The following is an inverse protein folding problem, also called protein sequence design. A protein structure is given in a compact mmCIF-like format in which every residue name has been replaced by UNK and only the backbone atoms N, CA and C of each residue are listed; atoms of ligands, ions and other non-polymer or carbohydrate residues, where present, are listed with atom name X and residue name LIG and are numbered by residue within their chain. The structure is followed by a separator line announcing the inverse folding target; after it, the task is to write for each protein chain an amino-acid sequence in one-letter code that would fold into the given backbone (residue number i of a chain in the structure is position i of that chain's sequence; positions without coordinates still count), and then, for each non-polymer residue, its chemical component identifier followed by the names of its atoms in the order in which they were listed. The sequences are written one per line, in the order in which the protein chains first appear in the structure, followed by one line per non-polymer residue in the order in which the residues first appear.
data_IF_847700171297
#
_entry.id   IF_847700171297
#
_cell.length_a   1.000
_cell.length_b   1.000
_cell.length_c   1.000
_cell.angle_alpha   90.00
_cell.angle_beta   90.00
_cell.angle_gamma   90.00
#
_symmetry.space_group_name_H-M   'P 1'
#
loop_
_entity.id
_entity.type
_entity.pdbx_description
1 polymer ?
#
# COMPACT_ATOMS: atom_id res chain seq x y z
N UNK A 1 22.06 3.11 -16.05
CA UNK A 1 20.53 2.45 -15.92
C UNK A 1 19.57 3.59 -15.87
N UNK A 2 18.22 3.60 -16.16
CA UNK A 2 17.39 5.39 -15.93
C UNK A 2 17.07 4.83 -14.59
N UNK A 3 16.99 5.99 -14.04
CA UNK A 3 16.33 5.93 -12.06
C UNK A 3 15.83 7.36 -12.29
N UNK A 4 14.87 7.36 -11.32
CA UNK A 4 13.57 8.83 -10.70
C UNK A 4 14.22 8.76 -9.62
N UNK A 5 14.94 10.14 -9.55
CA UNK A 5 15.52 10.20 -8.11
C UNK A 5 14.89 11.46 -7.27
N UNK A 6 14.46 11.06 -6.16
CA UNK A 6 14.02 12.39 -5.25
C UNK A 6 15.23 13.16 -4.85
N UNK A 7 15.23 14.28 -5.60
CA UNK A 7 16.44 15.31 -5.26
C UNK A 7 16.42 16.06 -3.51
N UNK A 8 16.88 16.46 -3.18
CA UNK A 8 17.17 17.55 -1.86
C UNK A 8 15.97 18.36 -1.61
N UNK A 9 15.58 18.70 -3.20
CA UNK A 9 14.98 19.99 -3.29
C UNK A 9 13.36 19.22 -2.73
N UNK A 10 12.18 20.20 -2.28
CA UNK A 10 10.70 20.05 -1.57
C UNK A 10 10.00 19.41 -3.28
N UNK A 11 9.57 18.49 -3.60
CA UNK A 11 8.46 18.13 -4.61
C UNK A 11 9.66 18.41 -5.81
N UNK A 12 10.61 17.79 -5.90
CA UNK A 12 11.32 17.65 -6.91
C UNK A 12 11.84 15.98 -7.31
N UNK A 13 11.42 15.38 -8.50
CA UNK A 13 12.36 14.36 -9.02
C UNK A 13 13.05 14.48 -10.32
N UNK A 14 14.20 13.62 -10.46
CA UNK A 14 15.19 14.24 -11.67
C UNK A 14 15.15 12.47 -12.19
N UNK A 15 14.56 12.67 -13.24
CA UNK A 15 14.90 11.29 -14.15
C UNK A 15 16.35 11.32 -14.81
N UNK A 16 17.47 10.87 -14.13
CA UNK A 16 18.65 10.43 -14.65
C UNK A 16 18.86 9.42 -15.01
N UNK A 17 20.34 8.99 -15.46
CA UNK A 17 21.25 7.93 -15.53
C UNK A 17 21.95 7.46 -14.68
N UNK A 18 22.06 6.67 -14.30
CA UNK A 18 23.43 6.02 -13.02
C UNK A 18 23.64 4.53 -13.46
N UNK A 19 24.80 4.26 -12.94
CA UNK A 19 25.58 2.98 -12.45
C UNK A 19 24.17 1.75 -11.92
N UNK A 20 24.86 0.87 -12.51
CA UNK A 20 23.84 -0.60 -12.27
C UNK A 20 23.87 -0.64 -10.68
N UNK A 21 23.99 -0.97 -9.59
CA UNK A 21 23.92 -1.43 -8.52
C UNK A 21 24.87 -2.83 -8.53
N UNK A 22 25.68 -2.48 -7.58
CA UNK A 22 26.88 -3.80 -7.56
C UNK A 22 25.93 -4.66 -6.43
N UNK A 23 26.06 -6.12 -6.73
CA UNK A 23 25.27 -7.12 -5.66
C UNK A 23 26.63 -7.54 -4.59
N UNK A 24 26.06 -7.72 -3.07
CA UNK A 24 26.34 -7.91 -1.89
C UNK A 24 26.16 -9.62 -1.58
N UNK A 25 26.49 -10.36 -0.43
CA UNK A 25 26.33 -11.65 0.04
C UNK A 25 24.48 -11.59 0.12
N UNK A 26 23.54 -12.60 -0.68
CA UNK A 26 22.71 -12.71 -0.55
C UNK A 26 21.44 -12.03 -1.13
N UNK A 27 22.08 -11.23 -2.04
CA UNK A 27 21.69 -10.10 -2.82
C UNK A 27 21.26 -10.49 -4.27
N UNK A 28 20.11 -10.40 -4.98
CA UNK A 28 19.55 -10.15 -6.20
C UNK A 28 19.14 -8.92 -6.90
N UNK A 29 19.71 -9.03 -8.34
CA UNK A 29 19.15 -7.67 -9.14
C UNK A 29 18.29 -8.17 -9.66
N UNK A 30 16.80 -7.26 -9.75
CA UNK A 30 15.58 -7.10 -9.76
C UNK A 30 16.11 -5.70 -11.65
N UNK A 31 15.16 -6.35 -12.57
CA UNK A 31 15.33 -5.47 -13.59
C UNK A 31 13.68 -5.03 -13.63
N UNK A 32 13.33 -4.20 -13.28
CA UNK A 32 12.14 -3.70 -12.63
C UNK A 32 11.44 -3.44 -13.84
N UNK A 33 10.17 -4.15 -13.66
CA UNK A 33 9.40 -3.49 -15.25
C UNK A 33 8.12 -2.27 -14.41
N UNK A 34 7.44 -2.52 -13.73
CA UNK A 34 6.46 -1.95 -13.05
C UNK A 34 6.96 -1.24 -11.25
N UNK A 35 6.61 -0.34 -10.76
CA UNK A 35 6.84 0.74 -9.50
C UNK A 35 5.49 1.49 -9.35
N UNK A 36 5.03 1.28 -8.16
CA UNK A 36 3.71 1.95 -7.98
C UNK A 36 4.05 2.78 -6.99
N UNK A 37 3.24 3.96 -7.20
CA UNK A 37 3.31 5.01 -6.38
C UNK A 37 2.71 5.07 -4.78
N UNK A 38 3.40 5.22 -3.76
CA UNK A 38 2.58 4.85 -2.67
C UNK A 38 2.97 6.31 -2.08
N UNK A 39 1.51 6.50 -1.03
CA UNK A 39 1.38 7.73 -0.55
C UNK A 39 2.30 7.91 0.57
N UNK A 40 3.38 7.29 0.82
CA UNK A 40 4.88 7.35 1.54
C UNK A 40 5.63 8.19 0.66
N UNK A 41 5.80 7.94 -0.77
CA UNK A 41 6.39 8.30 -1.69
C UNK A 41 5.88 9.56 -1.46
N UNK A 42 4.98 10.00 -1.74
CA UNK A 42 4.46 11.13 -1.81
C UNK A 42 5.00 12.23 -0.42
N UNK A 43 4.10 11.40 0.63
CA UNK A 43 4.69 12.23 1.86
C UNK A 43 6.68 12.54 1.97
N UNK A 44 7.48 11.68 1.39
CA UNK A 44 8.94 11.91 1.18
C UNK A 44 8.84 12.72 0.03
N UNK A 45 8.37 12.54 -0.88
CA UNK A 45 8.68 13.79 -2.10
C UNK A 45 8.02 15.28 -1.33
N UNK A 46 7.26 15.52 -0.46
CA UNK A 46 6.64 16.64 -0.48
C UNK A 46 7.67 17.37 1.31
N UNK A 47 8.31 16.60 1.83
CA UNK A 47 8.79 16.32 2.95
C UNK A 47 7.73 16.84 4.19
N UNK A 48 7.20 16.15 3.99
CA UNK A 48 5.97 15.57 5.40
C UNK A 48 6.54 14.96 6.52
N UNK A 49 5.93 16.07 7.92
CA UNK A 49 6.54 15.90 8.74
C UNK A 49 6.01 14.36 9.00
N UNK A 50 7.73 13.91 9.78
CA UNK A 50 7.18 11.70 10.02
C UNK A 50 8.11 11.29 8.88
N UNK A 51 8.67 12.00 8.08
CA UNK A 51 9.25 11.65 6.93
C UNK A 51 10.93 12.39 7.34
N UNK A 52 11.13 13.20 8.34
CA UNK A 52 12.37 13.27 8.04
C UNK A 52 13.63 12.31 8.05
N UNK A 53 13.62 11.14 8.13
CA UNK A 53 14.56 9.78 8.17
C UNK A 53 14.69 9.69 6.51
N UNK A 54 13.97 10.11 5.67
CA UNK A 54 13.98 9.73 4.65
C UNK A 54 15.42 10.51 3.63
N UNK A 55 16.81 10.19 3.59
CA UNK A 55 18.03 10.35 3.72
C UNK A 55 17.69 10.79 1.81
N UNK A 56 18.68 12.28 1.19
CA UNK A 56 18.64 12.30 -0.06
C UNK A 56 19.44 12.75 -0.55
N UNK A 57 19.79 12.63 -1.50
CA UNK A 57 19.18 12.35 -2.58
C UNK A 57 19.06 10.97 -2.61
N UNK A 58 17.47 10.42 -3.04
CA UNK A 58 17.52 8.76 -3.13
C UNK A 58 16.72 8.74 -4.14
N UNK A 59 16.75 7.07 -4.61
CA UNK A 59 15.35 6.55 -5.69
C UNK A 59 14.45 5.79 -4.14
N UNK A 60 13.02 6.32 -4.98
CA UNK A 60 11.86 6.50 -4.45
C UNK A 60 11.40 4.81 -5.00
N UNK A 61 10.14 4.42 -4.24
CA UNK A 61 9.20 3.21 -4.32
C UNK A 61 9.72 1.73 -3.80
N UNK A 62 8.63 0.94 -3.28
CA UNK A 62 8.60 0.17 -2.44
C UNK A 62 7.48 -1.08 -3.30
N UNK A 63 6.52 -0.38 -4.29
CA UNK A 63 6.04 -1.23 -4.84
C UNK A 63 6.24 -1.80 -6.09
N UNK A 64 7.14 -3.06 -6.39
CA UNK A 64 8.30 -3.09 -7.12
C UNK A 64 7.41 -4.36 -7.71
N UNK A 65 8.17 -5.05 -9.10
CA UNK A 65 7.79 -6.23 -9.83
C UNK A 65 8.70 -6.09 -11.11
N UNK A 66 8.83 -7.48 -11.10
CA UNK A 66 10.00 -7.26 -12.32
C UNK A 66 10.55 -8.63 -12.58
N UNK A 67 11.52 -8.52 -12.63
CA UNK A 67 12.30 -10.45 -13.55
C UNK A 67 13.58 -9.76 -12.73
N UNK A 68 14.03 -11.30 -11.94
CA UNK A 68 15.14 -11.48 -11.51
C UNK A 68 16.17 -11.88 -12.53
N UNK A 69 17.60 -10.98 -12.89
CA UNK A 69 18.20 -10.76 -13.54
C UNK A 69 20.29 -11.35 -13.45
N UNK A 70 20.26 -11.16 -11.89
CA UNK A 70 21.17 -11.58 -11.38
C UNK A 70 20.88 -12.15 -10.36
N UNK A 71 21.94 -12.94 -9.60
CA UNK A 71 22.47 -13.18 -8.20
C UNK A 71 23.38 -13.46 -8.08
N UNK A 72 23.92 -12.71 -6.37
CA UNK A 72 25.38 -13.16 -5.94
C UNK A 72 25.45 -14.53 -5.35
N UNK A 73 24.65 -15.32 -4.61
CA UNK A 73 25.03 -16.58 -4.54
C UNK A 73 24.33 -17.31 -5.45
N UNK A 74 25.35 -18.52 -5.52
CA UNK A 74 24.93 -19.82 -6.41
C UNK A 74 23.75 -20.29 -5.75
N UNK A 75 23.31 -20.45 -4.70
CA UNK A 75 21.95 -21.02 -4.13
C UNK A 75 20.88 -20.89 -4.44
N UNK A 76 20.67 -19.39 -5.16
CA UNK A 76 19.63 -18.62 -4.98
C UNK A 76 19.27 -17.87 -6.70
N UNK A 77 20.58 -18.78 -7.53
CA UNK A 77 20.50 -19.01 -9.16
C UNK A 77 19.19 -19.22 -9.46
N UNK A 78 18.28 -20.36 -8.71
CA UNK A 78 16.98 -20.62 -9.27
C UNK A 78 16.01 -19.68 -9.55
N UNK A 79 16.24 -18.47 -8.72
CA UNK A 79 15.46 -17.14 -9.20
C UNK A 79 15.56 -16.39 -10.07
N UNK A 80 17.07 -17.02 -11.05
CA UNK A 80 17.25 -16.01 -12.43
C UNK A 80 16.17 -16.39 -13.58
N UNK A 81 15.41 -15.26 -14.08
CA UNK A 81 14.59 -15.52 -15.30
C UNK A 81 13.06 -15.68 -14.49
N UNK A 82 13.15 -15.47 -13.26
CA UNK A 82 11.51 -15.45 -12.20
C UNK A 82 11.40 -14.48 -12.29
N UNK A 83 9.70 -14.03 -12.51
CA UNK A 83 8.73 -12.66 -12.15
C UNK A 83 8.51 -12.94 -10.89
N UNK A 84 9.12 -11.29 -10.51
CA UNK A 84 9.05 -11.58 -8.62
C UNK A 84 8.45 -10.50 -8.78
N UNK A 85 7.92 -10.28 -7.02
CA UNK A 85 7.98 -8.85 -6.66
C UNK A 85 9.00 -8.64 -5.31
N UNK A 86 9.11 -7.61 -4.94
CA UNK A 86 9.84 -7.66 -3.64
C UNK A 86 9.28 -7.05 -2.43
N UNK A 87 9.17 -7.83 -1.49
CA UNK A 87 8.72 -7.44 -0.18
C UNK A 87 9.03 -6.01 0.66
N UNK A 88 8.30 -4.79 0.80
CA UNK A 88 8.69 -3.36 1.24
C UNK A 88 9.52 -3.48 2.07
N UNK A 89 8.86 -3.92 3.42
CA UNK A 89 9.57 -4.35 5.04
C UNK A 89 10.15 -5.03 4.96
N UNK A 90 12.03 -4.84 4.98
CA UNK A 90 13.08 -5.55 5.02
C UNK A 90 12.90 -6.17 6.97
N UNK A 91 12.45 -6.71 7.37
CA UNK A 91 12.55 -7.60 8.49
C UNK A 91 13.99 -8.58 9.03
N UNK A 92 14.48 -8.13 9.92
CA UNK A 92 15.93 -8.80 10.75
C UNK A 92 15.27 -10.38 10.59
N UNK A 93 14.40 -10.81 11.01
CA UNK A 93 14.06 -12.74 11.20
C UNK A 93 14.26 -12.53 12.42
N UNK A 94 14.82 -12.10 13.39
CA UNK A 94 15.44 -12.04 14.90
C UNK A 94 14.71 -11.78 15.91
N UNK A 95 14.35 -10.66 15.59
CA UNK A 95 13.79 -9.86 17.04
C UNK A 95 12.88 -10.46 17.54
N UNK A 96 12.24 -9.65 18.98
CA UNK A 96 10.68 -10.93 19.62
C UNK A 96 9.93 -10.51 18.52
N UNK A 97 9.51 -9.43 18.07
CA UNK A 97 8.62 -9.45 17.00
C UNK A 97 8.88 -10.04 15.91
N UNK A 98 9.61 -10.74 15.22
CA UNK A 98 9.91 -11.44 13.98
C UNK A 98 10.25 -12.86 13.97
N UNK A 99 10.44 -13.09 15.82
CA UNK A 99 10.39 -14.30 15.99
C UNK A 99 8.52 -14.66 16.94
N UNK A 100 7.73 -13.62 17.10
CA UNK A 100 6.40 -13.83 16.97
C UNK A 100 5.57 -13.72 15.83
N UNK A 101 6.47 -13.83 14.62
CA UNK A 101 5.65 -13.57 13.27
C UNK A 101 5.16 -12.06 12.98
N UNK A 102 4.92 -10.95 13.48
CA UNK A 102 4.89 -9.53 13.86
C UNK A 102 6.26 -9.09 12.96
N UNK A 103 6.51 -9.24 11.81
CA UNK A 103 7.37 -8.79 10.87
C UNK A 103 7.19 -7.18 10.09
N UNK A 104 6.04 -7.28 10.24
CA UNK A 104 5.27 -5.58 9.92
C UNK A 104 5.92 -4.44 11.01
N UNK A 105 6.10 -5.11 12.21
CA UNK A 105 6.55 -4.51 13.67
C UNK A 105 7.93 -4.54 14.12
N UNK A 106 8.98 -4.83 13.16
CA UNK A 106 10.24 -5.17 13.37
C UNK A 106 11.38 -4.55 13.73
N UNK A 107 11.47 -4.47 14.98
CA UNK A 107 12.62 -3.75 15.77
C UNK A 107 13.61 -2.60 14.99
N UNK A 108 13.97 -3.80 13.73
CA UNK A 108 14.89 -2.94 12.97
C UNK A 108 14.28 -2.97 11.82
N UNK A 109 13.37 -2.59 10.96
CA UNK A 109 13.00 -2.88 9.94
C UNK A 109 13.06 -1.34 9.23
N UNK A 110 13.53 -1.83 7.34
CA UNK A 110 13.85 -0.87 6.65
C UNK A 110 12.83 -1.07 5.71
N UNK A 111 12.33 0.15 4.82
CA UNK A 111 11.77 0.12 3.82
C UNK A 111 12.21 0.66 2.52
N UNK A 112 12.88 -0.15 2.13
CA UNK A 112 13.14 -0.17 0.35
C UNK A 112 12.32 1.44 -0.17
N UNK A 113 13.69 1.81 -0.95
CA UNK A 113 12.90 3.17 -1.47
C UNK A 113 12.40 4.76 -0.25
N UNK A 114 12.67 4.18 0.60
CA UNK A 114 12.97 4.97 2.34
C UNK A 114 13.85 5.66 2.76
N UNK A 115 14.27 3.85 3.15
CA UNK A 115 15.81 4.08 3.78
C UNK A 115 17.05 4.01 2.98
N UNK A 116 16.93 3.30 1.82
CA UNK A 116 17.37 3.69 0.68
C UNK A 116 17.03 2.88 -0.60
N UNK A 117 18.10 3.45 -1.53
CA UNK A 117 17.44 3.08 -3.18
C UNK A 117 16.57 1.96 -3.25
N UNK A 118 15.51 2.57 -4.14
CA UNK A 118 13.98 1.53 -4.23
C UNK A 118 14.11 1.66 -6.00
N UNK A 119 12.71 0.90 -6.22
CA UNK A 119 12.15 0.26 -7.41
C UNK A 119 12.17 1.62 -8.49
N UNK A 120 11.73 2.72 -8.16
CA UNK A 120 11.78 3.54 -9.50
C UNK A 120 12.76 3.76 -10.62
N UNK A 121 13.62 2.39 -10.59
CA UNK A 121 14.68 2.44 -11.27
C UNK A 121 14.82 1.15 -12.28
N UNK A 122 15.46 1.17 -13.54
CA UNK A 122 15.57 0.19 -14.16
C UNK A 122 16.24 -1.37 -13.71
N UNK A 123 16.54 -0.80 -12.69
CA UNK A 123 17.11 -2.42 -11.78
C UNK A 123 17.58 -1.68 -9.93
N UNK A 124 16.94 -2.87 -9.41
CA UNK A 124 17.07 -2.43 -7.88
C UNK A 124 17.72 -4.11 -7.45
N UNK A 125 18.37 -3.74 -6.28
CA UNK A 125 19.18 -4.67 -5.60
C UNK A 125 18.24 -5.03 -4.44
N UNK A 126 18.23 -6.44 -4.08
CA UNK A 126 17.45 -6.66 -2.58
C UNK A 126 17.95 -8.18 -2.01
N UNK A 127 17.89 -8.05 -0.89
CA UNK A 127 18.00 -9.74 -0.62
C UNK A 127 17.57 -10.70 -0.57
N UNK A 128 17.58 -11.94 -1.24
CA UNK A 128 16.63 -13.04 -1.45
C UNK A 128 15.62 -13.43 -0.88
N UNK A 129 15.49 -13.34 0.31
CA UNK A 129 14.73 -13.30 1.37
C UNK A 129 13.51 -12.61 1.23
N UNK A 130 13.09 -11.56 0.42
CA UNK A 130 12.35 -10.40 0.48
C UNK A 130 11.81 -10.44 -0.89
N UNK A 131 11.89 -11.08 -1.82
CA UNK A 131 11.88 -11.65 -3.35
C UNK A 131 10.99 -12.81 -3.04
N UNK A 132 9.58 -12.53 -3.66
CA UNK A 132 8.27 -13.25 -4.16
C UNK A 132 7.89 -13.45 -5.41
N UNK A 133 8.11 -15.00 -5.91
CA UNK A 133 7.64 -15.51 -6.97
C UNK A 133 6.38 -14.89 -7.64
N UNK A 134 6.04 -14.39 -8.66
CA UNK A 134 4.87 -13.90 -9.01
C UNK A 134 4.28 -15.47 -9.65
N UNK A 135 2.96 -15.42 -9.05
CA UNK A 135 1.97 -16.68 -9.97
C UNK A 135 1.56 -16.65 -11.19
N UNK A 136 2.33 -17.69 -12.04
CA UNK A 136 2.44 -18.05 -13.91
C UNK A 136 0.92 -17.35 -14.11
N UNK A 137 -0.16 -17.28 -13.65
CA UNK A 137 -1.26 -16.92 -14.48
C UNK A 137 -1.24 -15.81 -13.47
N UNK A 138 -0.52 -14.82 -13.62
CA UNK A 138 -0.66 -13.10 -13.04
C UNK A 138 0.13 -12.16 -13.46
N UNK A 139 -0.45 -11.07 -14.47
CA UNK A 139 0.60 -10.48 -14.73
C UNK A 139 1.56 -9.69 -13.97
N UNK A 140 2.62 -9.28 -14.57
CA UNK A 140 4.41 -8.36 -13.35
C UNK A 140 3.69 -7.01 -13.38
N UNK A 141 2.40 -6.60 -14.31
CA UNK A 141 1.82 -5.40 -14.21
C UNK A 141 0.64 -5.53 -13.19
N UNK A 142 -0.34 -6.27 -13.03
CA UNK A 142 -1.27 -6.55 -11.85
C UNK A 142 -0.15 -6.52 -10.51
N UNK A 143 0.36 -7.70 -10.35
CA UNK A 143 1.91 -7.64 -9.72
C UNK A 143 2.36 -6.74 -8.33
N UNK A 144 2.62 -5.45 -9.35
CA UNK A 144 2.95 -4.42 -8.88
C UNK A 144 1.86 -3.52 -7.59
N UNK A 145 0.49 -4.58 -7.80
CA UNK A 145 -0.27 -4.20 -6.43
C UNK A 145 -0.35 -4.63 -5.67
N UNK A 146 0.60 -5.87 -5.76
CA UNK A 146 0.94 -6.92 -4.37
C UNK A 146 1.27 -6.03 -2.67
N UNK A 147 2.27 -5.38 -2.79
CA UNK A 147 2.20 -4.14 -1.65
C UNK A 147 1.17 -3.78 -1.17
N UNK A 148 0.59 -2.76 -1.78
CA UNK A 148 -0.45 -1.98 -1.27
C UNK A 148 -1.67 -2.92 -1.01
N UNK A 149 -1.98 -4.35 -1.43
CA UNK A 149 -2.98 -5.10 -1.29
C UNK A 149 -2.72 -5.86 0.07
N UNK A 150 -1.31 -6.25 0.47
CA UNK A 150 -0.65 -6.86 1.34
C UNK A 150 -0.96 -6.32 2.78
N UNK A 151 -1.15 -4.61 3.08
CA UNK A 151 -1.29 -4.05 3.57
C UNK A 151 -2.45 -3.88 3.80
N UNK A 152 -3.91 -3.95 2.84
CA UNK A 152 -4.96 -4.11 3.56
C UNK A 152 -5.43 -5.52 3.71
N UNK A 153 -4.73 -6.82 3.40
CA UNK A 153 -4.81 -7.91 3.84
C UNK A 153 -4.78 -7.95 5.33
N UNK A 154 -3.62 -7.67 5.70
CA UNK A 154 -2.79 -7.63 7.09
C UNK A 154 -3.77 -6.44 8.31
N UNK A 155 -4.15 -5.59 7.51
CA UNK A 155 -5.33 -4.50 8.65
C UNK A 155 -6.90 -5.34 8.58
N UNK A 156 -7.16 -5.97 7.79
CA UNK A 156 -8.23 -6.78 7.83
C UNK A 156 -8.09 -8.31 8.79
N UNK A 157 -7.28 -8.34 8.08
CA UNK A 157 -7.17 -9.66 9.60
C UNK A 157 -6.38 -9.37 10.98
N UNK A 158 -6.30 -8.20 11.24
CA UNK A 158 -5.92 -7.42 12.64
C UNK A 158 -7.38 -7.13 12.91
N UNK A 159 -8.38 -7.08 12.35
CA UNK A 159 -10.02 -6.60 12.75
C UNK A 159 -10.31 -7.80 13.63
N UNK A 160 -10.03 -8.69 13.11
CA UNK A 160 -10.59 -10.16 13.55
C UNK A 160 -11.96 -10.92 12.63
N UNK A 161 -12.39 -11.76 13.66
CA UNK A 161 -13.11 -12.58 12.11
C UNK A 161 -14.44 -11.11 11.23
N UNK A 162 -14.04 -11.68 9.96
CA UNK A 162 -15.13 -10.72 8.88
C UNK A 162 -16.20 -11.38 8.20
N UNK A 163 -17.16 -11.68 8.17
CA UNK A 163 -18.08 -12.88 6.97
C UNK A 163 -19.45 -11.73 6.54
N UNK A 164 -20.18 -12.64 6.11
CA UNK A 164 -21.73 -11.93 5.70
C UNK A 164 -22.49 -11.39 6.44
N UNK A 165 -21.96 -11.26 7.90
CA UNK A 165 -23.46 -10.68 8.88
C UNK A 165 -22.76 -9.48 8.89
N UNK A 166 -21.50 -9.03 8.76
CA UNK A 166 -21.24 -7.80 9.05
C UNK A 166 -21.45 -6.60 7.86
N UNK A 167 -21.31 -5.53 8.70
CA UNK A 167 -21.58 -4.15 8.09
C UNK A 167 -20.41 -3.53 7.86
N UNK A 168 -19.88 -3.37 7.11
CA UNK A 168 -18.28 -2.15 6.90
C UNK A 168 -18.49 -0.88 6.79
N UNK A 169 -17.89 -0.08 7.15
CA UNK A 169 -17.58 1.20 6.62
C UNK A 169 -16.42 1.69 6.97
N UNK A 170 -15.37 1.70 5.33
CA UNK A 170 -14.06 2.34 4.98
C UNK A 170 -14.02 3.41 4.83
N UNK A 171 -13.44 4.00 5.38
CA UNK A 171 -13.34 5.61 5.04
C UNK A 171 -11.60 6.14 4.23
N UNK A 172 -11.68 6.80 3.34
CA UNK A 172 -10.80 7.17 2.38
C UNK A 172 -11.27 6.26 1.07
N UNK A 173 -11.29 6.79 -0.45
CA UNK A 173 -11.42 6.16 -1.41
C UNK A 173 -9.81 6.10 -2.00
N UNK A 174 -8.76 6.02 -1.15
CA UNK A 174 -7.93 6.14 -1.55
C UNK A 174 -7.24 4.28 -1.68
N UNK A 175 -6.32 4.02 -2.49
CA UNK A 175 -5.82 2.66 -2.91
C UNK A 175 -5.73 1.84 -1.95
N UNK A 176 -5.49 2.34 -0.74
CA UNK A 176 -5.45 1.36 0.71
C UNK A 176 -7.21 0.69 1.33
N UNK A 177 -7.90 1.81 1.18
CA UNK A 177 -9.39 2.06 1.54
C UNK A 177 -10.05 1.30 0.71
N UNK A 178 -9.51 1.58 -0.73
CA UNK A 178 -10.31 0.70 -1.50
C UNK A 178 -9.78 -1.25 -1.46
N UNK A 179 -8.62 -1.36 -1.36
CA UNK A 179 -8.10 -2.70 -1.38
C UNK A 179 -9.00 -3.00 0.22
N UNK A 180 -8.81 -2.97 1.35
CA UNK A 180 -9.61 -3.08 2.53
C UNK A 180 -11.05 -3.41 2.35
N UNK A 181 -11.70 -2.25 1.15
CA UNK A 181 -13.10 -3.11 0.96
C UNK A 181 -13.19 -4.60 0.02
N UNK A 182 -12.30 -4.33 -1.02
CA UNK A 182 -12.07 -5.15 -1.61
C UNK A 182 -12.16 -6.76 -0.47
N UNK A 183 -10.94 -6.73 0.02
CA UNK A 183 -10.94 -7.92 1.43
C UNK A 183 -12.02 -8.20 2.13
N UNK A 184 -12.67 -7.07 2.29
CA UNK A 184 -13.81 -7.20 3.35
C UNK A 184 -14.82 -7.98 2.28
N UNK A 185 -15.05 -7.61 1.01
CA UNK A 185 -16.12 -8.16 0.14
C UNK A 185 -15.40 -9.38 -0.41
N UNK A 186 -14.40 -9.84 -0.50
CA UNK A 186 -14.27 -11.19 -0.68
C UNK A 186 -14.63 -12.25 0.97
N UNK A 187 -14.40 -11.71 1.87
CA UNK A 187 -15.17 -12.08 3.03
C UNK A 187 -16.24 -12.19 3.07
N UNK A 188 -17.39 -11.43 1.88
CA UNK A 188 -19.09 -11.87 2.17
C UNK A 188 -19.31 -10.63 2.64
N UNK A 189 -19.04 -9.46 3.17
CA UNK A 189 -19.16 -8.73 3.92
C UNK A 189 -19.94 -7.71 2.56
N UNK A 190 -20.92 -6.63 3.86
CA UNK A 190 -21.59 -5.78 3.05
C UNK A 190 -20.50 -4.24 3.34
N UNK A 191 -19.86 -3.68 2.19
CA UNK A 191 -18.84 -2.59 2.40
C UNK A 191 -19.19 -1.27 1.69
N UNK A 192 -19.59 0.02 2.59
CA UNK A 192 -19.35 0.82 2.29
C UNK A 192 -18.15 1.66 1.93
N UNK A 193 -17.78 2.47 1.01
CA UNK A 193 -16.65 3.01 1.02
C UNK A 193 -16.88 4.48 0.79
N UNK A 194 -16.82 5.32 1.93
CA UNK A 194 -16.97 6.73 1.79
C UNK A 194 -15.31 7.45 1.87
N UNK A 195 -15.85 9.00 0.70
CA UNK A 195 -15.22 10.01 0.37
C UNK A 195 -15.64 10.76 -0.12
N UNK A 196 -15.14 11.91 -0.31
CA UNK A 196 -15.69 13.37 -0.77
C UNK A 196 -16.34 13.22 -2.28
N UNK A 197 -17.16 14.60 -2.34
CA UNK A 197 -17.82 14.65 -3.71
C UNK A 197 -16.52 15.01 -4.91
N UNK A 198 -15.10 15.57 -4.55
CA UNK A 198 -14.45 15.79 -5.24
C UNK A 198 -13.46 14.20 -5.44
N UNK A 199 -13.67 13.37 -5.00
CA UNK A 199 -12.85 11.78 -5.40
C UNK A 199 -14.07 11.43 -5.65
N UNK A 200 -15.12 11.53 -6.53
CA UNK A 200 -15.94 10.59 -6.89
C UNK A 200 -15.55 10.14 -8.03
N UNK A 201 -15.27 11.04 -9.08
CA UNK A 201 -15.26 10.67 -10.41
C UNK A 201 -13.32 10.02 -10.54
N UNK A 202 -12.60 10.33 -9.84
CA UNK A 202 -11.15 9.42 -10.08
C UNK A 202 -11.13 8.40 -9.38
N UNK A 203 -11.82 7.88 -8.18
CA UNK A 203 -11.64 7.31 -7.41
C UNK A 203 -13.05 6.40 -6.54
N UNK A 204 -14.37 6.92 -6.25
CA UNK A 204 -14.93 6.56 -4.98
C UNK A 204 -15.79 5.94 -5.99
N UNK A 205 -16.49 5.89 -7.37
CA UNK A 205 -17.09 5.53 -7.85
C UNK A 205 -16.55 4.02 -8.50
N UNK A 206 -15.46 3.63 -8.80
CA UNK A 206 -15.33 2.54 -9.25
C UNK A 206 -15.18 1.61 -8.19
N UNK A 207 -15.66 1.73 -7.22
CA UNK A 207 -15.99 1.10 -6.17
C UNK A 207 -17.14 0.10 -6.34
N UNK A 208 -17.76 0.45 -7.45
CA UNK A 208 -19.32 -0.16 -7.03
C UNK A 208 -18.48 -1.77 -8.11
N UNK A 209 -18.00 -1.64 -9.16
CA UNK A 209 -17.28 -2.48 -9.68
C UNK A 209 -17.03 -3.81 -8.90
N UNK A 210 -16.81 -3.77 -7.52
CA UNK A 210 -16.40 -4.80 -6.60
C UNK A 210 -16.80 -5.16 -5.64
N UNK A 211 -18.68 -4.59 -6.03
CA UNK A 211 -19.02 -4.85 -4.61
C UNK A 211 -19.15 -4.09 -4.02
N UNK A 212 -18.76 -2.49 -3.60
CA UNK A 212 -19.08 -1.88 -2.10
C UNK A 212 -19.94 -0.69 -3.08
N UNK A 213 -20.21 -0.48 -1.86
CA UNK A 213 -21.48 0.81 -2.14
C UNK A 213 -20.82 2.06 -1.97
N UNK A 214 -20.88 2.84 -2.79
CA UNK A 214 -19.74 4.56 -2.62
C UNK A 214 -20.66 5.34 -2.18
N UNK A 215 -20.23 5.60 -0.84
CA UNK A 215 -21.21 6.97 -0.22
C UNK A 215 -19.87 8.36 -0.07
N UNK A 216 -20.88 9.74 -0.66
CA UNK A 216 -20.23 10.85 -0.58
C UNK A 216 -20.29 11.42 0.31
N UNK A 217 -19.51 11.71 1.46
CA UNK A 217 -19.76 11.69 3.28
C UNK A 217 -19.89 13.52 2.97
N UNK A 218 -19.61 14.60 2.00
CA UNK A 218 -19.72 15.71 2.34
C UNK A 218 -21.11 16.06 1.81
N UNK A 219 -21.65 15.06 1.31
CA UNK A 219 -23.59 15.20 0.40
C UNK A 219 -24.50 14.43 0.84
N UNK A 220 -23.76 13.05 2.12
CA UNK A 220 -24.65 12.46 2.48
C UNK A 220 -24.36 11.79 3.95
N UNK A 221 -25.19 11.65 4.71
CA UNK A 221 -24.60 10.52 5.82
C UNK A 221 -25.25 8.92 5.92
N UNK A 222 -24.32 8.35 6.31
CA UNK A 222 -24.46 6.80 6.47
C UNK A 222 -25.92 6.87 7.61
N UNK A 223 -26.53 6.46 7.05
CA UNK A 223 -28.12 5.87 8.18
C UNK A 223 -28.02 4.91 8.50
N UNK A 224 -27.27 3.74 8.54
CA UNK A 224 -27.37 2.32 9.39
C UNK A 224 -25.83 2.16 10.10
N UNK A 225 -25.76 1.24 11.02
CA UNK A 225 -25.02 1.61 11.98
C UNK A 225 -24.02 -0.06 11.32
N UNK A 226 -22.69 0.27 11.49
CA UNK A 226 -22.05 -0.48 11.17
C UNK A 226 -21.24 -1.61 11.82
N UNK A 227 -20.75 -2.84 11.70
CA UNK A 227 -20.03 -3.69 13.46
C UNK A 227 -18.58 -3.14 12.74
N UNK A 228 -17.70 -2.86 12.09
CA UNK A 228 -16.39 -2.58 11.73
C UNK A 228 -16.02 -1.19 10.54
N UNK A 229 -15.18 -0.60 11.27
CA UNK A 229 -14.88 0.81 10.91
C UNK A 229 -13.32 0.88 10.64
N UNK A 230 -12.89 0.60 9.25
CA UNK A 230 -11.48 1.20 8.57
C UNK A 230 -11.18 2.46 8.84
N UNK A 231 -10.02 3.39 8.88
CA UNK A 231 -9.88 4.47 9.33
C UNK A 231 -8.70 4.32 8.37
N UNK A 232 -8.70 4.26 6.56
CA UNK A 232 -7.80 5.14 5.86
C UNK A 232 -7.66 6.52 5.25
N UNK A 233 -8.13 6.96 5.59
CA UNK A 233 -8.54 8.96 5.21
C UNK A 233 -7.49 9.88 5.88
N UNK A 234 -6.69 9.38 6.90
CA UNK A 234 -5.89 10.37 7.68
C UNK A 234 -6.56 11.74 8.47
N UNK A 235 -7.97 11.93 7.73
CA UNK A 235 -8.68 13.48 8.27
C UNK A 235 -9.08 12.75 9.43
N UNK A 236 -9.13 14.05 10.49
CA UNK A 236 -9.81 14.11 11.65
C UNK A 236 -11.62 14.44 11.67
N UNK A 237 -11.50 15.10 10.37
CA UNK A 237 -13.20 14.59 10.31
C UNK A 237 -13.68 13.31 10.45
N UNK A 238 -13.26 12.69 9.25
CA UNK A 238 -13.60 11.40 8.95
C UNK A 238 -13.19 10.75 10.34
N UNK A 239 -12.44 10.93 11.02
CA UNK A 239 -12.55 9.88 12.41
C UNK A 239 -13.41 10.11 13.01
N UNK A 240 -14.07 11.31 13.36
CA UNK A 240 -15.53 11.65 14.41
C UNK A 240 -16.70 11.64 13.42
N UNK A 241 -16.67 11.36 12.20
CA UNK A 241 -18.02 11.28 11.45
C UNK A 241 -18.38 9.18 11.69
N UNK A 242 -16.86 9.03 11.36
CA UNK A 242 -16.88 6.73 11.40
C UNK A 242 -17.07 6.75 12.85
N UNK A 243 -17.04 6.91 14.01
CA UNK A 243 -17.24 6.42 15.14
C UNK A 243 -19.03 6.72 15.34
N UNK A 244 -19.70 7.74 15.16
CA UNK A 244 -21.04 7.87 14.70
C UNK A 244 -21.73 6.96 14.50
N UNK A 245 -21.20 6.34 13.29
CA UNK A 245 -21.89 4.99 12.60
C UNK A 245 -21.21 3.64 12.96
N UNK A 246 -20.47 3.70 14.09
CA UNK A 246 -20.27 2.09 14.92
C UNK A 246 -20.94 2.15 15.82
N UNK A 247 -21.34 0.61 15.68
CA UNK A 247 -22.38 -0.14 16.77
C UNK A 247 -21.92 0.26 17.92
N UNK A 248 -22.52 -0.64 19.15
CA UNK A 248 -21.92 -0.39 20.44
C UNK A 248 -21.24 -1.88 20.55
N UNK A 249 -19.92 -2.01 20.93
CA UNK A 249 -19.08 -3.08 20.81
C UNK A 249 -18.47 -3.34 19.83
N UNK A 250 -18.72 -2.50 18.51
CA UNK A 250 -17.78 -2.56 17.14
C UNK A 250 -16.10 -1.93 17.47
N UNK A 251 -15.82 -2.57 16.66
CA UNK A 251 -14.52 -2.65 15.73
C UNK A 251 -13.61 -1.34 15.24
N UNK A 252 -13.05 -0.72 15.61
CA UNK A 252 -12.28 0.34 14.84
C UNK A 252 -10.55 0.26 14.34
N UNK A 253 -10.54 -0.03 13.16
CA UNK A 253 -9.33 -0.12 12.42
C UNK A 253 -8.55 1.27 11.98
N UNK A 254 -7.51 1.28 12.11
CA UNK A 254 -6.68 2.77 11.66
C UNK A 254 -5.64 2.13 11.23
N UNK A 255 -5.58 2.76 9.68
CA UNK A 255 -4.44 2.60 8.95
C UNK A 255 -3.39 3.65 8.33
N UNK A 256 -4.60 4.81 8.52
CA UNK A 256 -3.91 6.10 8.54
C UNK A 256 -2.66 6.89 8.97
N UNK A 257 -2.03 7.30 8.35
CA UNK A 257 -0.42 7.96 8.97
C UNK A 257 -1.02 9.32 9.06
N UNK A 258 -1.06 9.98 10.45
CA UNK A 258 -1.46 11.67 10.83
C UNK A 258 -0.40 12.42 10.94
N UNK A 259 -0.51 13.32 10.10
CA UNK A 259 0.26 15.28 10.37
C UNK A 259 0.09 15.41 11.26
N UNK A 260 -0.99 15.56 12.11
CA UNK A 260 -1.59 16.18 12.99
C UNK A 260 -2.13 15.06 14.55
N UNK A 261 -2.42 15.45 15.68
CA UNK A 261 -3.23 15.17 16.72
C UNK A 261 -4.13 14.78 16.47
N UNK A 262 -5.00 13.83 16.96
CA UNK A 262 -6.72 13.82 16.73
C UNK A 262 -7.05 13.69 18.06
N UNK A 263 -8.15 14.57 18.66
CA UNK A 263 -8.55 14.56 19.83
C UNK A 263 -9.62 13.67 19.81
N UNK A 264 -9.69 12.77 20.81
CA UNK A 264 -10.95 11.71 21.09
C UNK A 264 -11.15 11.88 22.41
N UNK A 265 -12.98 11.78 22.80
CA UNK A 265 -13.26 11.70 24.24
C UNK A 265 -13.76 10.32 23.94
N UNK A 266 -12.41 9.97 24.86
CA UNK A 266 -12.29 8.74 25.62
C UNK A 266 -13.47 7.52 26.45
N UNK A 267 -14.69 8.68 26.93
CA UNK A 267 -15.54 8.24 27.83
C UNK A 267 -16.62 7.68 26.73
N UNK A 268 -16.78 8.07 25.56
CA UNK A 268 -17.50 7.45 24.66
C UNK A 268 -17.25 5.94 24.35
N UNK A 269 -15.87 5.76 24.06
CA UNK A 269 -14.92 4.25 24.05
C UNK A 269 -15.41 3.55 25.01
N UNK A 270 -14.91 4.14 26.65
CA UNK A 270 -15.19 3.24 27.34
C UNK A 270 -16.65 2.61 27.40
N UNK A 271 -17.75 3.66 27.42
CA UNK A 271 -19.50 3.53 27.17
C UNK A 271 -19.90 2.60 26.12
N UNK A 272 -18.85 2.60 24.64
CA UNK A 272 -19.55 1.79 23.39
C UNK A 272 -18.66 0.77 23.65
N UNK A 273 -17.72 0.03 24.63
CA UNK A 273 -16.41 -0.88 24.38
C UNK A 273 -16.23 -1.03 22.98
N UNK A 274 -15.67 0.39 22.53
CA UNK A 274 -14.89 0.42 21.38
C UNK A 274 -13.70 0.41 21.27
N UNK A 275 -12.85 -1.07 20.87
CA UNK A 275 -11.45 -1.21 20.94
C UNK A 275 -10.68 -0.21 19.61
N UNK A 276 -9.60 0.83 20.04
CA UNK A 276 -8.93 1.24 18.82
C UNK A 276 -7.72 0.50 18.54
N UNK A 277 -7.93 -0.38 17.52
CA UNK A 277 -6.75 -1.27 17.03
C UNK A 277 -5.79 -0.13 15.63
N UNK A 278 -4.99 -0.85 15.71
CA UNK A 278 -3.78 0.22 14.70
C UNK A 278 -3.50 -1.16 13.95
N UNK A 279 -2.88 -0.79 12.43
CA UNK A 279 -2.60 -1.89 11.51
C UNK A 279 -1.31 -1.41 11.03
N UNK A 280 -0.10 -1.43 10.69
CA UNK A 280 0.98 -0.95 10.01
C UNK A 280 1.47 -2.45 9.16
N UNK A 281 1.98 -1.85 8.09
CA UNK A 281 2.74 -2.27 7.50
C UNK A 281 2.32 -3.74 7.00
N UNK A 282 3.03 -4.99 6.09
CA UNK A 282 2.43 -6.14 6.39
C UNK A 282 3.71 -7.28 6.16
N UNK A 283 3.13 -8.36 6.17
CA UNK A 283 4.38 -9.86 6.71
C UNK A 283 4.54 -10.57 5.58
N UNK A 284 5.41 -11.59 5.46
CA UNK A 284 5.27 -12.39 4.25
C UNK A 284 4.25 -13.48 3.79
N UNK A 285 3.24 -13.48 4.63
CA UNK A 285 1.86 -14.28 4.36
C UNK A 285 0.84 -13.45 3.69
N UNK A 286 0.66 -12.16 4.19
CA UNK A 286 -0.08 -11.01 3.64
C UNK A 286 0.22 -11.18 2.21
N UNK A 287 0.94 -11.17 1.43
CA UNK A 287 1.37 -11.29 0.20
C UNK A 287 0.87 -12.51 -0.61
N UNK A 288 0.91 -13.63 0.17
CA UNK A 288 0.56 -14.73 -0.49
C UNK A 288 -1.25 -14.51 -0.54
N UNK A 289 -2.00 -13.80 0.22
CA UNK A 289 -3.44 -13.90 -0.16
C UNK A 289 -3.74 -12.87 -0.72
N UNK A 290 -2.92 -11.99 -1.05
CA UNK A 290 -3.12 -10.15 -2.24
C UNK A 290 -2.63 -11.20 -4.10
N UNK A 291 -1.89 -12.08 -3.55
CA UNK A 291 -1.75 -13.18 -5.25
C UNK A 291 -2.93 -13.82 -5.43
N UNK A 292 -3.33 -13.75 -4.89
CA UNK A 292 -5.14 -14.79 -4.47
C UNK A 292 -6.17 -13.82 -4.93
N UNK A 293 -6.25 -12.85 -4.26
CA UNK A 293 -6.89 -11.62 -4.92
C UNK A 293 -6.89 -10.68 -6.05
N UNK A 294 -5.46 -11.03 -6.09
CA UNK A 294 -5.13 -10.13 -7.91
C UNK A 294 -5.44 -10.89 -8.62
N UNK A 295 -4.89 -12.39 -8.40
CA UNK A 295 -5.14 -13.72 -9.83
C UNK A 295 -7.21 -13.54 -10.08
N UNK A 296 -7.91 -13.41 -9.10
CA UNK A 296 -9.46 -13.36 -9.29
C UNK A 296 -9.95 -11.96 -9.87
N UNK A 297 -9.19 -10.61 -9.30
CA UNK A 297 -9.58 -9.41 -9.57
C UNK A 297 -8.76 -8.96 -10.37
N UNK A 298 -7.88 -9.30 -11.76
CA UNK A 298 -7.16 -9.06 -12.49
C UNK A 298 -7.36 -7.82 -13.68
N UNK A 299 -8.49 -8.71 -14.12
CA UNK A 299 -8.95 -7.84 -15.47
C UNK A 299 -9.91 -6.90 -14.82
N UNK A 300 -10.50 -6.31 -13.44
CA UNK A 300 -10.94 -5.17 -13.17
C UNK A 300 -9.80 -4.32 -12.41
N UNK A 301 -8.91 -5.03 -12.65
CA UNK A 301 -7.72 -4.19 -10.96
C UNK A 301 -6.68 -3.54 -12.43
N UNK A 302 -6.84 -4.08 -13.46
CA UNK A 302 -5.63 -3.23 -14.55
C UNK A 302 -6.18 -1.91 -14.92
N UNK A 303 -7.99 -1.68 -14.72
CA UNK A 303 -8.90 -0.37 -15.04
C UNK A 303 -8.50 0.57 -14.08
N UNK A 304 -7.95 0.68 -12.86
CA UNK A 304 -7.64 1.28 -11.62
C UNK A 304 -6.10 1.64 -12.07
N UNK A 305 -5.06 1.09 -12.73
CA UNK A 305 -3.76 1.31 -12.99
C UNK A 305 -4.01 2.29 -13.58
N UNK A 306 -3.49 3.48 -13.42
CA UNK A 306 -2.81 4.25 -14.80
C UNK A 306 -1.59 4.64 -14.38
N UNK A 307 -0.90 4.04 -15.83
CA UNK A 307 0.30 3.85 -16.36
C UNK A 307 1.13 4.60 -17.03
N UNK A 308 2.13 5.26 -16.22
CA UNK A 308 3.30 6.29 -16.46
C UNK A 308 4.68 5.87 -17.25
N UNK A 309 4.74 6.27 -18.19
CA UNK A 309 6.64 5.76 -18.52
C UNK A 309 7.31 6.78 -17.04
N UNK A 310 8.79 5.99 -17.03
CA UNK A 310 9.38 7.25 -15.72
C UNK A 310 9.36 7.92 -16.23
N UNK A 311 10.08 8.77 -17.63
CA UNK A 311 10.17 10.37 -18.08
C UNK A 311 8.79 10.88 -17.38
N UNK A 312 7.96 10.37 -17.11
CA UNK A 312 6.53 10.84 -16.68
C UNK A 312 6.10 10.95 -15.32
N UNK A 313 7.64 10.70 -14.65
CA UNK A 313 7.20 10.61 -13.12
C UNK A 313 7.11 11.54 -12.07
N UNK A 314 7.42 13.18 -12.70
CA UNK A 314 7.19 14.24 -11.92
C UNK A 314 5.26 14.34 -12.26
N UNK A 315 4.64 14.05 -13.42
CA UNK A 315 3.30 13.58 -13.53
C UNK A 315 2.78 12.90 -12.99
N UNK A 316 3.17 11.65 -13.02
CA UNK A 316 2.56 10.60 -11.60
C UNK A 316 2.54 11.02 -10.30
N UNK A 317 3.43 11.37 -9.65
CA UNK A 317 3.17 12.18 -8.38
C UNK A 317 2.06 13.36 -8.33
N UNK A 318 2.32 14.06 -9.63
CA UNK A 318 0.95 15.14 -10.05
C UNK A 318 0.13 14.62 -9.38
N UNK A 319 -0.35 13.82 -10.29
CA UNK A 319 -1.90 13.16 -10.45
C UNK A 319 -2.20 13.00 -8.81
N UNK A 320 -1.40 12.25 -8.64
CA UNK A 320 -1.10 11.20 -7.36
C UNK A 320 -1.42 12.19 -5.85
N UNK A 321 -0.77 13.13 -6.30
CA UNK A 321 -1.11 14.05 -4.71
C UNK A 321 -2.48 14.92 -4.92
N UNK A 322 -2.78 15.23 -6.39
CA UNK A 322 -4.11 15.93 -6.67
C UNK A 322 -5.48 15.18 -6.43
N UNK A 323 -5.33 13.99 -6.16
CA UNK A 323 -5.90 12.80 -6.26
C UNK A 323 -6.72 12.45 -7.50
N UNK A 324 -6.32 13.24 -8.70
CA UNK A 324 -6.47 12.79 -10.23
C UNK A 324 -6.67 11.16 -10.44
N UNK A 325 -5.95 10.26 -9.82
CA UNK A 325 -6.01 8.75 -10.30
C UNK A 325 -6.32 8.40 -8.95
N UNK A 326 -6.59 6.76 -9.08
CA UNK A 326 -6.49 5.96 -7.76
C UNK A 326 -5.35 5.37 -7.46
N UNK A 327 -4.09 4.67 -8.24
CA UNK A 327 -3.30 3.86 -8.44
C UNK A 327 -2.64 4.68 -9.61
N UNK A 328 -1.32 5.32 -9.28
CA UNK A 328 -0.35 5.52 -10.45
C UNK A 328 1.10 4.59 -10.38
N UNK A 329 0.99 3.88 -11.49
CA UNK A 329 2.47 3.00 -11.34
C UNK A 329 3.61 3.04 -12.93
N UNK A 330 4.72 3.50 -12.48
CA UNK A 330 5.63 3.61 -13.51
C UNK A 330 6.17 2.47 -14.17
N UNK A 331 5.85 2.58 -15.67
CA UNK A 331 6.84 1.46 -16.29
C UNK A 331 8.31 1.86 -16.35
N UNK A 332 9.24 1.19 -16.20
CA UNK A 332 10.80 1.34 -15.97
C UNK A 332 10.97 0.24 -17.59
N UNK A 333 10.24 -0.17 -17.71
CA UNK A 333 10.66 -0.94 -19.54
C UNK A 333 10.92 0.31 -20.58
N UNK A 334 11.93 0.52 -21.43
CA UNK A 334 11.77 1.51 -22.23
C UNK A 334 11.10 1.13 -23.24
#
# INVERSE_FOLDING_TARGET
MLTVVKTEKVRELKVQNQEKPLLDKNEVLIKVEYCGVCGSDLHAYSHSKGYEFVEKPIILGHEISGEVVESYDKSTNHLIGKKVIVESMNYCGECENCQNGRHSICEHNKVIGLHYDGGMAQFVKTKSIYVREIPEDLSVRTAALSEPLSIAVHAVNRAGEINNKHILHVQGPGIIGFFVGLVCVQKGAKVILSGLGKDYESRLSKCSEFGMIPLIADKESLTEKVDVLFECSGSNAAVKTGFKSLKKGGRSIFLALYEQEINLFLTQFVRNEWPLITSYGCGPEDYLDAFKILKKYEEPLNRIISLYPASQANQAFKDSLNQDVLKAVLSLQK
#
